data_IF_908282066204
#
_entry.id   IF_908282066204
#
_cell.length_a   1.000
_cell.length_b   1.000
_cell.length_c   1.000
_cell.angle_alpha   90.00
_cell.angle_beta   90.00
_cell.angle_gamma   90.00
#
_symmetry.space_group_name_H-M   'P 1'
#
loop_
_entity.id
_entity.type
_entity.pdbx_description
1 polymer ?
#
# COMPACT_ATOMS: atom_id res chain seq x y z
N UNK A 1 50.17 -53.60 -81.82
CA UNK A 1 48.95 -52.91 -81.98
C UNK A 1 47.86 -53.39 -81.12
N UNK A 2 47.65 -51.95 -80.40
CA UNK A 2 46.40 -52.42 -79.13
C UNK A 2 45.12 -51.21 -79.36
N UNK A 3 44.36 -52.25 -79.44
CA UNK A 3 42.71 -51.65 -79.09
C UNK A 3 42.49 -51.41 -77.75
N UNK A 4 42.50 -49.89 -77.23
CA UNK A 4 41.60 -49.60 -75.84
C UNK A 4 40.07 -49.94 -75.85
N UNK A 5 39.45 -49.98 -74.86
CA UNK A 5 37.32 -50.65 -75.54
C UNK A 5 37.38 -49.48 -74.08
N UNK A 6 36.37 -48.40 -74.72
CA UNK A 6 35.55 -47.55 -73.80
C UNK A 6 34.79 -47.80 -73.15
N UNK A 7 35.10 -47.32 -72.15
CA UNK A 7 33.92 -47.71 -70.98
C UNK A 7 32.64 -46.52 -70.86
N UNK A 8 31.51 -46.63 -71.03
CA UNK A 8 30.75 -45.62 -70.75
C UNK A 8 30.11 -45.49 -69.70
N UNK A 9 29.92 -43.81 -68.88
CA UNK A 9 29.70 -43.56 -67.82
C UNK A 9 28.08 -43.66 -67.88
N UNK A 10 27.68 -44.29 -67.05
CA UNK A 10 26.11 -43.80 -66.62
C UNK A 10 26.22 -42.94 -65.62
N UNK A 11 25.15 -42.13 -65.70
CA UNK A 11 24.83 -40.64 -64.82
C UNK A 11 23.76 -41.26 -64.07
N UNK A 12 23.65 -41.37 -62.86
CA UNK A 12 22.79 -42.05 -62.39
C UNK A 12 22.31 -40.35 -60.96
N UNK A 13 21.00 -40.27 -61.66
CA UNK A 13 20.71 -39.14 -60.66
C UNK A 13 20.24 -39.74 -59.45
N UNK A 14 20.87 -38.71 -58.33
CA UNK A 14 20.25 -39.20 -57.03
C UNK A 14 19.38 -37.93 -56.61
N UNK A 15 18.18 -38.59 -56.28
CA UNK A 15 17.27 -37.32 -55.58
C UNK A 15 17.18 -37.19 -54.40
N UNK A 16 17.57 -36.38 -54.05
CA UNK A 16 17.46 -35.75 -52.79
C UNK A 16 16.19 -35.29 -51.82
N UNK A 17 15.71 -35.98 -51.32
CA UNK A 17 14.29 -35.87 -50.62
C UNK A 17 14.69 -35.17 -49.60
N UNK A 18 14.64 -33.66 -49.75
CA UNK A 18 14.74 -32.44 -48.32
C UNK A 18 14.07 -32.67 -47.85
N UNK A 19 13.84 -33.55 -46.82
CA UNK A 19 12.69 -33.74 -45.13
C UNK A 19 12.86 -32.42 -44.57
N UNK A 20 12.08 -31.53 -44.57
CA UNK A 20 11.58 -29.95 -43.74
C UNK A 20 11.30 -30.85 -42.81
N UNK A 21 12.30 -30.68 -41.39
CA UNK A 21 11.84 -30.96 -40.08
C UNK A 21 11.28 -29.28 -39.80
N UNK A 22 9.88 -28.77 -39.56
CA UNK A 22 8.87 -27.93 -39.42
C UNK A 22 9.53 -28.15 -37.94
N UNK A 23 10.60 -27.60 -36.96
CA UNK A 23 10.83 -27.99 -35.03
C UNK A 23 9.71 -27.13 -34.84
N UNK A 24 8.21 -27.17 -34.16
CA UNK A 24 7.61 -26.42 -33.59
C UNK A 24 8.15 -25.95 -32.01
N UNK A 25 8.81 -24.49 -32.52
CA UNK A 25 9.28 -23.95 -30.84
C UNK A 25 7.76 -24.00 -30.51
N UNK A 26 7.85 -24.63 -28.97
CA UNK A 26 6.84 -24.59 -28.38
C UNK A 26 6.65 -22.87 -27.51
N UNK A 27 5.42 -22.18 -27.93
CA UNK A 27 5.09 -21.12 -27.42
C UNK A 27 5.74 -21.58 -26.00
N UNK A 28 6.54 -20.52 -25.70
CA UNK A 28 7.07 -20.58 -24.08
C UNK A 28 5.51 -20.05 -23.84
N UNK A 29 4.66 -20.61 -22.65
CA UNK A 29 3.93 -20.16 -21.82
C UNK A 29 4.40 -18.99 -20.89
N UNK A 30 3.75 -17.89 -21.50
CA UNK A 30 4.12 -16.70 -20.86
C UNK A 30 3.80 -16.96 -19.28
N UNK A 31 4.99 -16.99 -18.49
CA UNK A 31 4.86 -17.15 -16.78
C UNK A 31 3.78 -16.07 -16.25
N UNK A 32 2.92 -16.53 -15.62
CA UNK A 32 2.00 -15.49 -14.86
C UNK A 32 2.94 -14.97 -13.98
N UNK A 33 2.93 -13.35 -14.26
CA UNK A 33 3.64 -12.94 -13.24
C UNK A 33 2.64 -11.65 -12.65
N UNK A 34 3.83 -11.10 -11.34
CA UNK A 34 3.34 -9.80 -10.97
C UNK A 34 4.61 -9.19 -10.57
N UNK A 35 4.87 -7.90 -10.88
CA UNK A 35 6.27 -7.04 -10.93
C UNK A 35 6.04 -6.14 -10.14
N UNK A 36 6.85 -5.31 -9.31
CA UNK A 36 6.11 -3.66 -8.64
C UNK A 36 7.27 -3.39 -8.60
N UNK A 37 7.43 -2.12 -8.73
CA UNK A 37 8.10 -0.77 -8.55
C UNK A 37 7.76 0.04 -7.99
N UNK A 38 8.33 0.66 -6.82
CA UNK A 38 8.16 2.16 -6.26
C UNK A 38 8.31 2.90 -7.06
N UNK A 39 7.65 3.81 -6.94
CA UNK A 39 8.15 5.47 -7.51
C UNK A 39 7.91 6.13 -6.04
N UNK A 40 8.97 7.22 -6.03
CA UNK A 40 9.16 8.53 -4.93
C UNK A 40 9.69 9.77 -5.60
N UNK A 41 9.00 10.74 -6.11
CA UNK A 41 9.49 11.73 -6.99
C UNK A 41 10.75 12.06 -6.05
N UNK A 42 10.28 12.21 -4.43
CA UNK A 42 11.30 12.64 -3.46
C UNK A 42 9.90 13.70 -2.66
N UNK A 43 10.90 14.32 -1.65
CA UNK A 43 9.83 14.92 -0.54
C UNK A 43 9.58 16.39 -1.20
N UNK A 44 8.29 16.79 -1.13
CA UNK A 44 7.53 18.22 -1.12
C UNK A 44 7.87 18.66 0.53
N UNK A 45 8.28 19.75 0.54
CA UNK A 45 8.37 21.04 1.50
C UNK A 45 7.22 21.38 2.39
N UNK A 46 7.34 20.96 3.85
CA UNK A 46 6.18 21.60 4.30
C UNK A 46 5.54 20.96 5.00
N UNK A 47 4.91 20.81 6.24
CA UNK A 47 4.13 22.52 6.01
C UNK A 47 4.73 23.44 6.63
N UNK A 48 5.23 24.38 6.54
CA UNK A 48 6.07 25.51 7.09
C UNK A 48 5.09 26.31 8.34
N UNK A 49 3.56 26.24 8.28
CA UNK A 49 3.16 27.16 9.30
C UNK A 49 2.01 26.22 10.04
N UNK A 50 1.61 26.68 11.31
CA UNK A 50 0.67 25.57 12.24
C UNK A 50 -0.93 25.04 11.63
N UNK A 51 -0.84 24.38 11.69
CA UNK A 51 -2.46 23.83 11.17
C UNK A 51 -2.86 24.05 9.97
N UNK A 52 -1.77 23.97 9.28
CA UNK A 52 -2.16 23.71 7.56
C UNK A 52 -1.31 22.33 7.34
N UNK A 53 -2.04 21.79 6.00
CA UNK A 53 -1.44 20.46 5.16
C UNK A 53 -0.46 20.98 3.70
N UNK A 54 0.21 19.97 3.44
CA UNK A 54 0.70 19.91 2.04
C UNK A 54 0.30 18.72 1.42
N UNK A 55 0.37 18.52 0.29
CA UNK A 55 0.25 17.19 -0.25
C UNK A 55 1.13 17.34 -1.28
N UNK A 56 1.47 15.95 -1.53
CA UNK A 56 2.81 15.22 -2.90
C UNK A 56 2.16 14.23 -3.47
N UNK A 57 2.38 13.75 -4.31
CA UNK A 57 2.35 12.42 -5.25
C UNK A 57 3.41 11.65 -5.78
N UNK A 58 2.97 10.69 -6.46
CA UNK A 58 3.95 10.04 -6.93
C UNK A 58 2.83 9.13 -8.12
N UNK A 59 3.83 8.71 -9.64
CA UNK A 59 2.57 8.47 -10.07
C UNK A 59 3.52 7.14 -11.01
N UNK A 60 2.68 6.37 -11.56
CA UNK A 60 2.53 5.01 -12.15
C UNK A 60 2.67 5.15 -13.58
N UNK A 61 3.73 5.60 -14.45
CA UNK A 61 3.62 5.68 -15.61
C UNK A 61 3.25 4.30 -16.29
N UNK A 62 3.86 3.20 -16.14
CA UNK A 62 3.82 1.85 -16.72
C UNK A 62 2.50 1.33 -16.36
N UNK A 63 1.88 1.22 -15.34
CA UNK A 63 1.36 0.51 -14.40
C UNK A 63 -0.17 1.16 -13.27
N UNK A 64 0.19 0.04 -12.82
CA UNK A 64 -1.44 0.46 -12.22
C UNK A 64 -0.83 0.73 -10.53
N UNK A 65 -1.34 1.58 -9.90
CA UNK A 65 -1.07 1.86 -7.99
C UNK A 65 -1.84 0.50 -7.78
N UNK A 66 -1.39 -0.37 -6.95
CA UNK A 66 -1.57 -1.19 -5.90
C UNK A 66 -1.76 -0.73 -4.46
N UNK A 67 -1.15 -0.04 -3.86
CA UNK A 67 -1.11 0.44 -3.24
C UNK A 67 -0.25 2.12 -2.78
N UNK A 68 0.18 2.38 -1.68
CA UNK A 68 1.32 3.75 -1.35
C UNK A 68 1.55 3.87 -0.30
N UNK A 69 2.05 4.70 0.11
CA UNK A 69 2.47 5.26 1.09
C UNK A 69 3.06 6.55 1.98
N UNK A 70 3.29 7.25 2.99
CA UNK A 70 3.78 8.22 3.26
C UNK A 70 5.12 8.85 4.08
N UNK A 71 5.71 9.13 3.94
CA UNK A 71 6.97 9.64 4.92
C UNK A 71 6.75 10.56 5.48
N UNK A 72 6.73 11.35 6.29
CA UNK A 72 6.87 12.75 7.02
C UNK A 72 8.60 12.68 7.59
N UNK A 73 9.25 13.32 6.91
CA UNK A 73 10.67 14.05 7.50
C UNK A 73 10.77 14.87 8.43
N UNK A 74 11.09 14.83 9.75
CA UNK A 74 11.17 15.12 10.78
C UNK A 74 13.08 15.95 10.68
N UNK A 75 12.49 17.18 11.04
CA UNK A 75 13.91 17.93 11.00
C UNK A 75 14.70 17.42 12.22
N UNK A 76 16.18 18.41 12.48
CA UNK A 76 16.24 18.23 13.58
C UNK A 76 15.97 18.95 14.81
N UNK A 77 14.61 19.06 14.99
CA UNK A 77 13.23 19.82 15.83
C UNK A 77 12.41 18.43 16.25
N UNK A 78 12.58 17.71 15.72
CA UNK A 78 12.20 16.64 16.03
C UNK A 78 10.80 15.76 16.97
N UNK A 79 11.55 16.52 18.15
CA UNK A 79 10.36 16.86 19.35
C UNK A 79 9.42 17.64 19.24
N UNK A 80 9.35 18.07 18.04
CA UNK A 80 8.25 19.50 18.13
C UNK A 80 7.04 19.07 18.15
N UNK A 81 6.50 18.17 17.64
CA UNK A 81 4.92 17.40 17.79
C UNK A 81 3.86 17.94 17.10
N UNK A 82 4.49 18.22 15.97
CA UNK A 82 3.53 18.65 15.25
C UNK A 82 3.29 18.46 13.87
N UNK A 83 4.30 17.38 13.27
CA UNK A 83 4.12 16.85 11.81
C UNK A 83 3.72 15.29 11.90
N UNK A 84 2.94 15.19 11.04
CA UNK A 84 1.65 14.00 11.14
C UNK A 84 1.54 13.69 9.77
N UNK A 85 1.37 12.17 9.49
CA UNK A 85 0.66 11.87 8.47
C UNK A 85 -0.94 12.41 8.07
N UNK A 86 -1.69 13.08 7.09
CA UNK A 86 -2.66 13.35 7.02
C UNK A 86 -3.66 12.65 6.35
N UNK A 87 -2.60 11.40 5.23
CA UNK A 87 -3.34 11.08 4.26
C UNK A 87 -2.85 10.65 3.52
N UNK A 88 -3.41 9.05 2.83
CA UNK A 88 -2.45 8.36 1.80
C UNK A 88 -3.57 7.67 1.12
N UNK A 89 -3.68 8.06 -0.32
CA UNK A 89 -4.60 7.92 -1.31
C UNK A 89 -4.68 7.59 -2.50
N UNK A 90 -4.65 6.96 -2.89
CA UNK A 90 -5.46 6.84 -4.66
C UNK A 90 -5.99 8.05 -5.36
N UNK A 91 -5.55 8.14 -6.32
CA UNK A 91 -5.82 9.73 -7.32
C UNK A 91 -6.54 9.18 -8.67
N UNK A 92 -7.28 9.66 -9.22
CA UNK A 92 -7.40 9.50 -10.95
C UNK A 92 -6.47 10.63 -11.73
N UNK A 93 -5.43 11.60 -11.09
CA UNK A 93 -4.58 13.15 -11.57
C UNK A 93 -3.78 13.15 -10.78
N UNK A 94 -3.42 12.82 -9.76
CA UNK A 94 -2.43 13.16 -8.53
C UNK A 94 -3.08 14.28 -7.92
N UNK A 95 -4.14 15.03 -7.92
CA UNK A 95 -3.94 16.31 -8.19
C UNK A 95 -5.61 16.26 -7.01
N UNK A 96 -6.49 15.17 -7.09
CA UNK A 96 -7.63 15.29 -7.30
C UNK A 96 -8.18 14.30 -6.04
N UNK A 97 -8.53 14.24 -4.72
CA UNK A 97 -8.71 13.14 -3.85
C UNK A 97 -10.56 12.86 -4.23
N UNK A 98 -10.69 11.32 -4.78
CA UNK A 98 -11.92 10.81 -4.43
C UNK A 98 -12.62 11.28 -3.04
N UNK A 99 -13.45 11.92 -2.98
CA UNK A 99 -14.11 12.42 -1.34
C UNK A 99 -15.90 12.47 -1.67
N UNK A 100 -16.32 11.91 -2.90
CA UNK A 100 -17.87 12.22 -3.32
C UNK A 100 -18.88 10.88 -2.43
N UNK A 101 -19.56 9.98 -3.18
CA UNK A 101 -20.63 9.38 -2.95
C UNK A 101 -19.65 8.16 -2.29
N UNK A 102 -19.46 7.52 -0.78
CA UNK A 102 -19.36 5.82 -1.36
C UNK A 102 -19.35 4.84 -2.07
N UNK A 103 -18.67 3.86 -2.41
CA UNK A 103 -18.61 3.04 -3.50
C UNK A 103 -17.25 3.21 -4.41
N UNK A 104 -17.74 2.85 -5.57
CA UNK A 104 -16.94 2.84 -6.57
C UNK A 104 -16.46 4.09 -6.92
N UNK A 105 -15.51 4.27 -6.69
CA UNK A 105 -15.23 6.08 -6.97
C UNK A 105 -14.00 6.32 -8.64
N UNK A 106 -13.27 5.42 -8.74
CA UNK A 106 -13.04 5.47 -10.14
C UNK A 106 -11.96 3.83 -10.10
N UNK A 107 -11.61 4.14 -11.40
CA UNK A 107 -10.83 2.75 -11.78
C UNK A 107 -9.58 3.10 -12.46
N UNK A 108 -8.52 1.92 -12.42
CA UNK A 108 -7.41 1.94 -13.17
C UNK A 108 -6.13 3.41 -12.26
N UNK A 109 -6.50 3.45 -11.20
CA UNK A 109 -5.79 4.76 -10.60
C UNK A 109 -4.40 4.48 -10.61
N UNK A 110 -3.75 5.66 -11.40
CA UNK A 110 -2.26 5.95 -11.95
C UNK A 110 -1.73 6.69 -10.50
N UNK A 111 -1.83 7.56 -10.02
CA UNK A 111 -1.24 8.47 -8.74
C UNK A 111 -1.71 8.05 -7.83
N UNK A 112 -0.85 8.33 -6.64
CA UNK A 112 -0.92 8.17 -5.21
C UNK A 112 -0.66 9.91 -4.65
N UNK A 113 -1.44 9.73 -3.52
CA UNK A 113 -1.03 11.30 -3.08
C UNK A 113 -0.97 10.70 -1.24
N UNK A 114 0.01 11.83 -1.11
CA UNK A 114 0.46 11.66 -0.14
C UNK A 114 0.15 13.71 1.10
N UNK A 115 -0.50 13.10 2.50
CA UNK A 115 -0.76 15.07 2.54
C UNK A 115 -0.02 14.61 4.47
N UNK A 116 0.68 15.81 4.21
CA UNK A 116 1.32 15.99 5.41
C UNK A 116 0.68 17.00 6.03
N UNK A 117 0.56 17.29 7.30
CA UNK A 117 -0.13 17.72 8.24
C UNK A 117 0.57 18.67 9.49
N UNK A 118 0.50 19.67 9.75
CA UNK A 118 1.33 19.93 11.19
C UNK A 118 -0.04 20.89 12.26
N UNK A 119 0.62 20.32 13.34
CA UNK A 119 -0.59 20.62 14.61
C UNK A 119 0.15 22.13 15.26
N UNK A 120 0.09 22.12 16.40
CA UNK A 120 0.30 23.80 16.82
C UNK A 120 1.76 24.05 17.21
N UNK A 121 2.74 23.26 16.04
CA UNK A 121 3.77 23.60 15.57
C UNK A 121 4.36 23.03 14.54
N UNK A 122 5.03 24.08 13.58
CA UNK A 122 5.23 23.80 12.22
C UNK A 122 6.88 24.31 12.33
N UNK A 123 7.83 23.59 10.83
CA UNK A 123 9.02 23.86 10.71
C UNK A 123 8.81 23.89 9.01
N UNK A 124 9.89 25.12 8.84
CA UNK A 124 10.18 24.89 6.81
C UNK A 124 11.08 23.66 7.11
N UNK A 125 11.69 22.75 7.87
CA UNK A 125 12.17 21.61 7.63
C UNK A 125 11.39 20.00 7.72
N UNK A 126 9.97 20.58 7.73
CA UNK A 126 9.09 19.44 7.62
C UNK A 126 8.80 19.31 6.13
N UNK A 127 8.47 17.65 5.83
CA UNK A 127 8.67 17.29 4.28
C UNK A 127 8.02 16.63 4.24
N UNK A 128 6.89 15.78 3.76
CA UNK A 128 6.00 14.56 2.72
C UNK A 128 6.60 14.35 1.43
N UNK A 129 7.03 13.10 1.92
CA UNK A 129 7.83 12.13 0.66
C UNK A 129 6.04 11.39 0.06
N UNK A 130 5.84 11.05 -1.36
CA UNK A 130 5.10 10.18 -1.41
C UNK A 130 5.23 8.78 -1.86
N UNK A 131 4.80 8.12 -1.63
CA UNK A 131 5.26 6.58 -2.54
C UNK A 131 4.05 5.90 -3.06
N UNK A 132 4.31 5.54 -4.31
CA UNK A 132 3.41 4.59 -4.92
C UNK A 132 4.33 3.36 -5.12
N UNK A 133 3.34 2.14 -5.25
CA UNK A 133 3.50 0.97 -5.60
C UNK A 133 2.93 0.29 -6.73
N UNK A 134 3.75 0.60 -7.77
CA UNK A 134 3.12 0.44 -9.24
C UNK A 134 3.38 -0.82 -8.94
N UNK A 135 1.96 -1.64 -9.89
CA UNK A 135 2.31 -2.52 -10.37
C UNK A 135 1.78 -2.94 -11.49
N UNK A 136 2.83 -4.30 -12.45
CA UNK A 136 2.45 -4.71 -13.66
C UNK A 136 2.12 -5.90 -13.35
N UNK A 137 0.97 -6.60 -14.14
CA UNK A 137 0.29 -7.76 -13.63
C UNK A 137 0.20 -8.38 -15.38
N UNK A 138 0.04 -9.86 -15.62
CA UNK A 138 -0.65 -10.10 -16.90
C UNK A 138 -2.05 -11.03 -16.26
N UNK A 139 -1.96 -11.16 -14.95
CA UNK A 139 -3.61 -11.00 -14.32
C UNK A 139 -4.69 -10.16 -14.15
N UNK A 140 -3.95 -9.56 -13.12
CA UNK A 140 -4.57 -8.16 -12.78
C UNK A 140 -3.97 -6.76 -13.88
N UNK A 141 -5.18 -6.40 -14.73
CA UNK A 141 -5.23 -5.88 -15.38
C UNK A 141 -5.74 -4.61 -15.56
N UNK A 142 -6.58 -4.52 -14.50
CA UNK A 142 -7.26 -3.62 -14.44
C UNK A 142 -7.51 -3.16 -12.80
N UNK A 143 -8.09 -2.34 -12.27
CA UNK A 143 -8.46 -2.02 -10.61
C UNK A 143 -9.21 -1.51 -10.50
N UNK A 144 -9.86 -1.36 -9.09
CA UNK A 144 -11.09 -0.30 -8.61
C UNK A 144 -10.96 0.25 -7.66
N UNK A 145 -10.75 1.34 -7.80
CA UNK A 145 -10.83 2.53 -6.05
C UNK A 145 -12.29 2.07 -5.60
N UNK A 146 -12.75 1.31 -4.47
CA UNK A 146 -13.90 1.97 -3.37
C UNK A 146 -13.67 3.10 -2.34
N UNK A 147 -14.49 3.71 -2.46
CA UNK A 147 -14.07 4.23 -1.30
C UNK A 147 -14.95 4.21 -0.10
N UNK A 148 -15.27 4.29 1.08
CA UNK A 148 -16.55 4.96 2.19
C UNK A 148 -16.12 5.97 2.99
N UNK A 149 -16.81 6.71 3.64
CA UNK A 149 -16.13 7.92 4.72
C UNK A 149 -16.95 8.06 5.49
N UNK A 150 -17.19 8.64 7.06
CA UNK A 150 -17.79 8.91 7.96
C UNK A 150 -17.55 10.52 8.74
N UNK A 151 -18.58 11.21 9.05
CA UNK A 151 -18.30 12.30 10.28
C UNK A 151 -17.30 11.40 11.08
N UNK A 152 -16.86 12.58 11.60
CA UNK A 152 -15.66 12.51 12.77
C UNK A 152 -14.33 11.82 12.79
N UNK A 153 -13.76 11.88 13.94
CA UNK A 153 -14.05 11.98 15.05
C UNK A 153 -14.06 13.76 15.51
N UNK A 154 -15.53 13.97 16.40
CA UNK A 154 -15.71 15.27 16.96
C UNK A 154 -15.50 15.88 17.83
N UNK A 155 -14.86 14.77 18.54
CA UNK A 155 -14.70 15.60 19.85
C UNK A 155 -13.52 14.89 20.38
N UNK A 156 -12.74 15.63 21.71
CA UNK A 156 -11.71 15.47 21.82
C UNK A 156 -11.14 14.07 22.02
N UNK A 157 -10.15 13.57 21.91
CA UNK A 157 -9.78 12.05 22.35
C UNK A 157 -10.76 10.77 22.10
N UNK A 158 -11.30 10.95 20.65
CA UNK A 158 -11.90 10.28 20.15
C UNK A 158 -11.71 9.69 18.80
N UNK A 159 -11.50 8.69 18.55
CA UNK A 159 -11.67 8.06 17.33
C UNK A 159 -12.99 7.77 16.10
N UNK A 160 -12.66 7.50 15.03
CA UNK A 160 -14.17 6.93 14.14
C UNK A 160 -12.68 6.31 12.78
N UNK A 161 -14.08 4.73 13.14
CA UNK A 161 -13.43 3.69 12.34
C UNK A 161 -14.53 3.89 10.83
N UNK A 162 -13.85 3.66 9.77
CA UNK A 162 -14.26 3.64 8.28
C UNK A 162 -13.97 2.41 7.60
N UNK A 163 -14.52 1.35 7.41
CA UNK A 163 -14.13 0.48 6.27
C UNK A 163 -14.57 0.50 4.74
N UNK A 164 -13.99 0.51 4.06
CA UNK A 164 -13.98 0.15 2.19
C UNK A 164 -14.28 -1.55 1.72
N UNK A 165 -14.87 -1.51 1.46
CA UNK A 165 -15.13 -3.04 1.34
C UNK A 165 -15.05 -3.22 -0.14
N UNK A 166 -13.97 -4.12 -0.80
CA UNK A 166 -14.05 -4.74 -2.47
C UNK A 166 -15.39 -5.54 -2.84
N UNK A 167 -15.82 -4.87 -3.70
CA UNK A 167 -16.90 -5.69 -4.43
C UNK A 167 -16.58 -7.67 -4.48
N UNK A 168 -17.65 -8.68 -4.36
CA UNK A 168 -17.69 -9.68 -4.54
C UNK A 168 -17.37 -9.94 -5.62
N UNK A 169 -16.35 -10.93 -5.78
CA UNK A 169 -15.52 -11.87 -6.87
C UNK A 169 -14.23 -10.84 -7.10
N UNK A 170 -13.86 -9.77 -6.42
CA UNK A 170 -12.00 -9.25 -6.52
C UNK A 170 -11.29 -9.52 -5.36
N UNK A 171 -10.32 -8.89 -5.57
CA UNK A 171 -8.78 -9.34 -4.73
C UNK A 171 -8.62 -7.68 -4.16
N UNK A 172 -8.54 -7.69 -2.77
CA UNK A 172 -8.21 -6.59 -2.49
C UNK A 172 -6.44 -6.49 -2.40
N UNK A 173 -5.74 -5.45 -2.97
CA UNK A 173 -4.46 -5.23 -3.18
C UNK A 173 -3.59 -4.42 -2.84
N UNK A 174 -5.01 -3.74 -1.95
CA UNK A 174 -4.30 -2.01 -1.60
C UNK A 174 -5.00 -1.21 -0.72
N UNK A 175 -4.46 0.06 -0.20
CA UNK A 175 -6.22 0.74 0.35
C UNK A 175 -5.10 2.08 0.92
N UNK A 176 -5.95 3.03 1.62
CA UNK A 176 -5.19 3.94 2.06
C UNK A 176 -6.54 4.38 3.41
N UNK A 177 -5.79 5.63 3.80
CA UNK A 177 -6.49 6.64 4.52
C UNK A 177 -6.46 7.64 4.27
N UNK A 178 -7.50 9.27 4.89
CA UNK A 178 -7.65 10.29 4.88
C UNK A 178 -8.46 10.56 6.11
N UNK A 179 -8.11 11.80 6.28
CA UNK A 179 -8.83 12.44 7.32
C UNK A 179 -8.88 14.05 6.66
N UNK A 180 -9.92 14.32 7.36
CA UNK A 180 -9.97 15.91 6.71
C UNK A 180 -10.98 17.49 7.59
N UNK A 181 -10.73 18.35 7.63
CA UNK A 181 -9.89 19.37 7.65
C UNK A 181 -8.94 19.25 7.82
N UNK A 182 -7.19 19.72 6.91
CA UNK A 182 -5.90 19.91 8.05
C UNK A 182 -5.94 21.26 8.75
N UNK A 183 -6.79 22.05 8.69
CA UNK A 183 -7.17 23.50 10.02
C UNK A 183 -7.50 22.49 10.93
N UNK A 184 -7.50 21.21 11.66
CA UNK A 184 -7.73 20.48 12.81
C UNK A 184 -6.53 19.98 12.65
N UNK A 185 -5.44 20.48 13.68
CA UNK A 185 -4.05 20.30 13.90
C UNK A 185 -3.73 19.18 14.54
N UNK A 186 -4.68 18.17 15.44
CA UNK A 186 -4.87 17.15 16.16
C UNK A 186 -5.52 16.21 15.51
N UNK A 187 -6.14 16.33 14.36
CA UNK A 187 -7.06 15.41 13.11
C UNK A 187 -6.08 14.63 12.71
N UNK A 188 -6.20 13.27 12.72
CA UNK A 188 -5.12 12.59 11.65
C UNK A 188 -5.63 10.93 11.61
N UNK A 189 -4.94 10.68 10.37
CA UNK A 189 -5.21 8.60 10.44
C UNK A 189 -4.71 8.26 11.77
N UNK A 190 -5.05 7.80 12.50
CA UNK A 190 -4.08 6.64 13.31
C UNK A 190 -3.96 5.31 12.87
N UNK A 191 -4.96 4.75 12.06
CA UNK A 191 -4.77 3.53 11.43
C UNK A 191 -5.13 3.14 10.40
N UNK A 192 -4.57 2.59 9.08
CA UNK A 192 -5.09 2.31 8.08
C UNK A 192 -4.54 0.96 7.82
N UNK A 193 -5.47 -0.27 7.80
CA UNK A 193 -4.76 -1.65 7.61
C UNK A 193 -6.18 -2.31 6.48
N UNK A 194 -5.85 -3.94 6.30
CA UNK A 194 -6.19 -4.60 5.69
C UNK A 194 -7.16 -5.05 6.95
N UNK A 195 -8.18 -5.50 6.66
CA UNK A 195 -9.42 -6.38 7.13
C UNK A 195 -10.38 -7.63 6.18
N UNK A 196 -11.38 -7.92 7.15
CA UNK A 196 -12.29 -8.66 6.61
C UNK A 196 -13.63 -8.25 6.97
N UNK A 197 -14.43 -7.80 5.86
CA UNK A 197 -15.90 -7.31 6.02
C UNK A 197 -17.15 -8.61 6.70
N UNK A 198 -16.73 -9.43 7.15
CA UNK A 198 -17.63 -10.21 8.33
C UNK A 198 -17.57 -10.45 9.84
N UNK A 199 -18.08 -11.21 10.34
CA UNK A 199 -18.36 -11.13 11.95
C UNK A 199 -17.49 -11.25 12.92
N UNK A 200 -16.37 -12.15 12.41
CA UNK A 200 -14.97 -12.26 13.23
C UNK A 200 -14.58 -11.75 13.33
N UNK A 201 -14.36 -10.41 12.12
CA UNK A 201 -13.40 -9.17 11.84
C UNK A 201 -14.15 -8.17 12.45
N UNK A 202 -15.72 -8.10 12.86
CA UNK A 202 -16.79 -7.25 13.10
C UNK A 202 -16.72 -6.22 12.22
N UNK A 203 -17.19 -6.79 10.85
CA UNK A 203 -17.47 -5.68 9.95
C UNK A 203 -16.06 -5.04 9.54
N UNK A 204 -14.81 -5.15 9.70
CA UNK A 204 -13.89 -4.28 9.61
C UNK A 204 -13.37 -3.45 10.76
N UNK A 205 -13.74 -3.83 11.88
CA UNK A 205 -13.20 -2.92 12.98
C UNK A 205 -11.59 -4.13 13.39
N UNK A 206 -11.55 -5.44 13.47
CA UNK A 206 -10.53 -5.69 13.86
C UNK A 206 -9.78 -6.33 12.27
N UNK A 207 -8.57 -5.85 12.65
CA UNK A 207 -7.49 -5.92 11.38
C UNK A 207 -6.73 -7.31 11.65
N UNK A 208 -6.48 -7.32 9.89
CA UNK A 208 -6.14 -8.98 9.19
C UNK A 208 -4.95 -9.44 10.26
N UNK A 209 -4.94 -10.13 10.58
CA UNK A 209 -3.72 -11.34 11.62
C UNK A 209 -2.71 -11.71 10.35
N UNK A 210 -1.14 -11.75 11.27
CA UNK A 210 -0.33 -12.61 10.60
C UNK A 210 -0.62 -13.83 10.06
N UNK A 211 -0.19 -14.30 8.74
CA UNK A 211 -1.04 -14.86 8.24
C UNK A 211 -2.57 -15.38 7.88
N UNK A 212 -3.15 -14.24 7.41
CA UNK A 212 -4.38 -14.39 7.30
C UNK A 212 -4.23 -14.00 5.35
N UNK A 213 -5.42 -14.82 4.89
CA UNK A 213 -5.38 -14.76 3.51
C UNK A 213 -6.59 -14.22 2.69
N UNK A 214 -6.37 -13.38 1.52
CA UNK A 214 -7.50 -12.89 1.04
C UNK A 214 -8.20 -11.77 1.96
N UNK A 215 -7.77 -11.47 2.33
CA UNK A 215 -8.83 -10.10 3.04
C UNK A 215 -9.52 -9.49 1.97
N UNK A 216 -11.29 -8.98 2.32
CA UNK A 216 -11.48 -8.33 1.46
C UNK A 216 -11.72 -7.18 1.45
N UNK A 217 -11.37 -6.04 2.50
CA UNK A 217 -11.50 -5.02 3.26
C UNK A 217 -10.19 -4.29 3.55
N UNK A 218 -10.68 -2.74 3.59
CA UNK A 218 -9.83 -1.90 3.85
C UNK A 218 -10.12 -1.07 5.31
N UNK A 219 -9.21 -1.22 6.68
CA UNK A 219 -10.10 0.10 7.52
C UNK A 219 -9.33 1.16 7.49
N UNK A 220 -9.42 2.45 7.63
CA UNK A 220 -9.14 3.92 8.06
C UNK A 220 -9.71 3.96 9.76
N UNK A 221 -8.82 4.49 10.42
CA UNK A 221 -9.45 5.08 11.97
C UNK A 221 -8.85 6.28 11.94
N UNK A 222 -10.01 7.61 11.43
CA UNK A 222 -9.61 9.01 12.48
C UNK A 222 -9.69 8.86 13.50
N UNK A 223 -8.17 9.66 14.46
CA UNK A 223 -8.40 9.99 15.42
C UNK A 223 -8.09 11.41 15.86
N UNK A 224 -8.44 11.97 16.99
CA UNK A 224 -8.32 13.58 17.24
C UNK A 224 -7.63 13.63 18.59
N UNK A 225 -6.72 14.57 19.30
CA UNK A 225 -6.34 14.94 20.38
C UNK A 225 -7.16 15.66 20.74
N UNK A 226 -6.93 16.71 21.22
CA UNK A 226 -7.23 17.71 22.81
C UNK A 226 -8.37 18.68 21.72
N UNK A 227 -8.01 18.94 19.97
CA UNK A 227 -9.31 19.78 19.24
C UNK A 227 -10.72 19.43 19.44
N UNK A 228 -11.58 19.96 18.50
CA UNK A 228 -12.69 19.37 18.30
C UNK A 228 -13.27 20.00 16.65
N UNK A 229 -13.91 19.45 16.25
CA UNK A 229 -14.40 19.68 14.93
C UNK A 229 -15.76 19.04 14.54
N UNK A 230 -16.57 19.59 14.35
CA UNK A 230 -17.81 19.34 13.64
C UNK A 230 -17.64 18.68 12.41
N UNK A 231 -16.93 19.18 11.60
CA UNK A 231 -16.64 19.03 10.14
C UNK A 231 -15.78 17.79 9.90
N UNK A 232 -15.28 17.04 10.69
CA UNK A 232 -14.18 16.13 10.71
C UNK A 232 -14.78 15.24 9.74
N UNK A 233 -13.90 14.44 9.13
CA UNK A 233 -14.37 13.50 8.46
C UNK A 233 -13.16 12.33 8.01
N UNK A 234 -13.40 11.56 8.06
CA UNK A 234 -12.36 10.15 7.65
C UNK A 234 -13.00 9.38 6.95
N UNK A 235 -12.13 9.04 5.81
CA UNK A 235 -12.20 8.26 4.40
C UNK A 235 -11.12 7.42 4.60
N UNK A 236 -11.76 5.93 4.30
CA UNK A 236 -11.14 4.29 4.01
C UNK A 236 -11.05 3.74 2.49
N UNK A 237 -10.22 3.71 2.11
CA UNK A 237 -9.77 3.24 0.54
C UNK A 237 -9.58 1.84 0.33
N UNK A 238 -10.33 1.23 -0.82
CA UNK A 238 -9.96 0.08 -0.97
C UNK A 238 -9.43 -0.15 -2.34
N UNK A 239 -8.39 -0.88 -2.36
CA UNK A 239 -7.62 -0.91 -4.19
C UNK A 239 -8.28 -2.16 -4.31
N UNK A 240 -8.90 -2.80 -5.37
CA UNK A 240 -9.42 -4.06 -5.99
C UNK A 240 -9.17 -4.26 -7.18
N UNK A 241 -8.87 -5.84 -7.15
CA UNK A 241 -8.74 -6.30 -8.82
C UNK A 241 -10.37 -5.54 -9.28
N UNK A 242 -10.72 -5.77 -10.28
CA UNK A 242 -11.71 -5.98 -11.50
C UNK A 242 -12.88 -7.56 -11.33
N UNK A 243 -13.49 -7.68 -11.94
CA UNK A 243 -13.78 -8.97 -11.39
C UNK A 243 -13.75 -10.08 -12.75
N UNK A 244 -12.81 -9.34 -13.91
CA UNK A 244 -12.18 -10.39 -14.96
C UNK A 244 -11.13 -11.12 -14.94
N UNK A 245 -10.69 -11.31 -13.46
CA UNK A 245 -9.40 -12.52 -12.97
C UNK A 245 -10.06 -13.91 -12.15
N UNK A 246 -9.02 -14.25 -12.63
CA UNK A 246 -9.07 -16.01 -12.37
C UNK A 246 -8.69 -16.22 -10.65
N UNK A 247 -9.62 -15.85 -9.77
CA UNK A 247 -9.20 -15.87 -8.26
C UNK A 247 -8.49 -17.27 -7.88
N UNK A 248 -8.72 -18.46 -9.04
CA UNK A 248 -7.82 -19.71 -8.70
C UNK A 248 -6.32 -19.04 -8.67
N UNK A 249 -6.05 -18.36 -9.30
CA UNK A 249 -4.41 -18.24 -9.63
C UNK A 249 -4.07 -16.50 -8.96
N UNK A 250 -4.75 -16.43 -7.80
CA UNK A 250 -4.43 -14.67 -7.42
C UNK A 250 -5.21 -15.17 -5.77
N UNK A 251 -4.11 -14.86 -4.82
CA UNK A 251 -4.38 -14.50 -3.51
C UNK A 251 -3.45 -13.59 -2.82
N UNK A 252 -3.50 -12.96 -2.17
CA UNK A 252 -3.19 -12.33 -1.13
C UNK A 252 -2.73 -12.71 0.33
N UNK A 253 -1.55 -12.49 0.83
CA UNK A 253 -1.63 -12.84 2.19
C UNK A 253 -1.02 -11.50 2.88
N UNK A 254 -1.45 -11.61 4.24
CA UNK A 254 -1.30 -10.55 5.35
C UNK A 254 -0.09 -10.85 6.16
N UNK A 255 0.93 -9.67 6.07
CA UNK A 255 1.77 -10.33 7.27
C UNK A 255 1.64 -8.97 8.55
N UNK A 256 1.80 -9.29 9.69
CA UNK A 256 1.72 -8.32 10.79
C UNK A 256 2.75 -8.14 11.46
N UNK A 257 3.48 -7.08 12.02
CA UNK A 257 4.46 -6.75 13.30
C UNK A 257 3.63 -5.80 14.22
N UNK A 258 3.77 -6.07 15.23
CA UNK A 258 3.51 -5.19 16.52
C UNK A 258 4.76 -4.90 17.51
N UNK A 259 5.20 -3.73 17.60
CA UNK A 259 5.93 -3.04 18.34
C UNK A 259 5.59 -2.55 19.22
N UNK A 260 6.52 -2.40 20.60
CA UNK A 260 5.84 -1.64 21.86
C UNK A 260 6.42 -0.16 21.90
N UNK A 261 5.66 1.02 21.81
CA UNK A 261 6.32 2.28 21.89
C UNK A 261 5.60 2.64 20.46
N UNK A 262 5.55 3.88 20.77
CA UNK A 262 6.07 4.97 21.65
C UNK A 262 5.68 4.95 23.25
N UNK A 263 6.40 4.93 24.03
CA UNK A 263 5.88 5.29 25.87
C UNK A 263 6.37 6.36 25.85
N UNK A 264 6.90 7.00 25.50
CA UNK A 264 7.77 8.49 26.08
C UNK A 264 7.74 9.93 25.21
N UNK A 265 7.53 11.06 25.88
CA UNK A 265 7.02 11.88 25.02
C UNK A 265 7.79 12.23 23.92
N UNK A 266 7.97 13.27 22.63
CA UNK A 266 8.86 13.43 21.99
C UNK A 266 10.04 12.32 21.49
N UNK A 267 9.53 11.19 21.53
CA UNK A 267 10.01 9.93 20.81
C UNK A 267 9.34 9.25 19.46
N UNK A 268 10.26 8.71 18.41
CA UNK A 268 9.43 7.57 17.58
C UNK A 268 9.69 6.08 17.55
N UNK A 269 8.83 5.55 17.03
CA UNK A 269 9.04 4.19 16.92
C UNK A 269 9.03 3.53 15.85
N UNK A 270 9.94 2.43 15.26
CA UNK A 270 9.29 1.94 13.68
C UNK A 270 8.99 0.31 14.04
N UNK A 271 7.95 0.10 13.44
CA UNK A 271 7.86 -1.30 12.96
C UNK A 271 7.96 -1.50 11.38
N UNK A 272 8.64 -3.16 11.31
CA UNK A 272 8.46 -3.18 10.32
C UNK A 272 8.01 -5.12 9.69
N UNK A 273 7.32 -4.93 8.79
CA UNK A 273 6.66 -6.60 7.99
C UNK A 273 7.12 -7.25 6.94
N UNK A 274 6.85 -7.48 6.16
CA UNK A 274 7.62 -8.10 5.00
C UNK A 274 6.92 -9.65 4.61
N UNK A 275 6.85 -9.50 3.53
CA UNK A 275 6.70 -10.72 2.12
C UNK A 275 7.62 -11.29 2.78
N UNK A 276 7.43 -12.94 3.05
CA UNK A 276 8.32 -13.96 2.77
C UNK A 276 8.35 -14.94 1.80
N UNK A 277 9.78 -15.48 0.99
CA UNK A 277 9.75 -16.06 0.03
C UNK A 277 8.90 -16.98 -0.19
N UNK A 278 7.83 -16.92 -1.45
CA UNK A 278 6.73 -17.68 -1.63
C UNK A 278 5.68 -17.01 -1.55
N UNK A 279 5.45 -16.34 -0.76
CA UNK A 279 4.26 -15.41 -0.56
C UNK A 279 3.82 -14.41 -1.57
N UNK A 280 4.23 -14.27 -2.79
CA UNK A 280 4.02 -13.11 -3.75
C UNK A 280 5.66 -12.01 -3.53
N UNK A 281 4.94 -10.86 -4.06
CA UNK A 281 5.27 -9.40 -4.16
C UNK A 281 4.46 -9.06 -2.80
N UNK A 282 5.36 -7.95 -2.56
CA UNK A 282 4.74 -6.67 -1.67
C UNK A 282 3.86 -5.79 -2.54
N UNK A 283 2.51 -5.67 -2.71
CA UNK A 283 1.65 -4.89 -3.28
C UNK A 283 1.10 -3.48 -2.64
N UNK A 284 0.69 -3.93 -1.27
CA UNK A 284 0.64 -2.71 -0.59
C UNK A 284 1.20 -2.70 1.11
N UNK A 285 0.91 -2.20 2.01
CA UNK A 285 1.02 -1.98 3.41
C UNK A 285 0.32 -1.16 4.19
N UNK A 286 -0.17 -1.55 5.50
CA UNK A 286 -0.57 -0.44 6.31
C UNK A 286 0.12 -0.04 7.55
N UNK A 287 -0.20 1.02 8.11
CA UNK A 287 0.18 1.60 9.65
C UNK A 287 -0.55 1.66 10.81
N UNK A 288 -0.28 1.75 11.86
CA UNK A 288 -1.40 2.26 12.83
C UNK A 288 -0.58 2.48 14.28
N UNK A 289 -1.19 3.38 15.22
CA UNK A 289 -0.49 3.63 16.51
C UNK A 289 -1.89 3.27 17.28
N UNK A 290 -1.94 1.87 18.07
CA UNK A 290 -2.65 1.75 18.74
C UNK A 290 -2.69 1.68 20.49
N UNK A 291 -3.33 1.14 20.98
CA UNK A 291 -3.20 0.96 22.75
C UNK A 291 -2.79 -0.68 23.10
N UNK A 292 -2.32 -1.54 21.90
CA UNK A 292 -2.09 -2.83 21.95
C UNK A 292 -3.40 -3.49 21.70
N UNK A 293 -3.05 -4.45 20.82
CA UNK A 293 -4.57 -5.32 20.63
C UNK A 293 -5.26 -5.12 18.98
N UNK A 294 -4.68 -4.43 18.35
CA UNK A 294 -5.25 -3.97 17.10
C UNK A 294 -5.99 -4.87 16.24
N UNK A 295 -6.38 -6.29 17.38
CA UNK A 295 -7.67 -7.46 16.75
C UNK A 295 -8.98 -6.84 17.09
N UNK A 296 -8.67 -6.54 18.62
CA UNK A 296 -10.22 -5.94 19.42
C UNK A 296 -10.50 -4.01 19.46
N UNK A 297 -10.32 -3.66 18.38
CA UNK A 297 -10.96 -2.00 17.80
C UNK A 297 -9.89 -1.05 19.14
N UNK A 298 -9.14 -1.42 19.70
CA UNK A 298 -8.75 -0.53 21.42
C UNK A 298 -7.91 0.76 20.85
N UNK A 299 -8.55 1.26 19.42
CA UNK A 299 -7.74 2.71 19.24
C UNK A 299 -7.99 3.92 19.63
N UNK A 300 -8.84 3.64 21.12
CA UNK A 300 -9.12 4.71 21.73
C UNK A 300 -8.14 5.17 22.62
N UNK A 301 -7.39 4.10 23.06
CA UNK A 301 -6.24 4.75 23.91
C UNK A 301 -5.07 5.37 22.79
N UNK A 302 -4.88 5.61 21.73
CA UNK A 302 -3.86 6.19 20.89
C UNK A 302 -4.19 7.67 20.52
N UNK A 303 -5.64 7.68 20.49
CA UNK A 303 -5.98 9.13 20.44
C UNK A 303 -5.80 10.09 21.71
N UNK A 304 -4.84 10.21 22.47
CA UNK A 304 -4.81 10.59 23.27
C UNK A 304 -3.75 11.88 23.78
N UNK A 305 -3.66 12.32 22.53
CA UNK A 305 -3.05 13.67 21.90
C UNK A 305 -2.05 13.71 21.64
N UNK A 306 -1.20 12.53 21.96
CA UNK A 306 -0.01 12.44 21.47
C UNK A 306 0.99 11.58 20.42
N UNK A 307 0.12 10.37 20.91
CA UNK A 307 0.55 9.49 19.47
C UNK A 307 0.12 9.77 18.01
N UNK A 308 1.01 9.66 16.97
CA UNK A 308 0.54 9.51 15.59
C UNK A 308 1.26 9.07 14.79
N UNK A 309 1.00 9.17 13.32
CA UNK A 309 1.59 8.54 12.51
C UNK A 309 2.64 9.66 11.74
N UNK A 310 3.77 9.00 11.67
CA UNK A 310 4.75 9.93 10.96
C UNK A 310 4.97 9.34 9.15
N UNK A 311 4.92 7.66 9.33
CA UNK A 311 4.94 7.56 8.06
C UNK A 311 4.40 5.90 7.77
N UNK A 312 4.47 5.60 6.63
CA UNK A 312 3.59 4.36 6.34
C UNK A 312 4.05 4.13 4.87
N UNK A 313 5.32 3.45 4.76
CA UNK A 313 5.90 2.92 3.57
C UNK A 313 6.53 1.51 2.77
N UNK A 314 7.15 1.66 2.06
CA UNK A 314 7.98 0.40 1.48
C UNK A 314 9.28 0.51 2.06
N UNK A 315 9.78 -0.51 2.36
CA UNK A 315 11.29 -0.35 2.93
C UNK A 315 11.63 -1.13 2.95
N UNK A 316 13.20 -1.35 3.52
CA UNK A 316 14.17 -2.59 3.58
C UNK A 316 13.81 -3.21 4.56
N UNK A 317 14.52 -4.33 5.59
CA UNK A 317 14.07 -4.91 6.46
C UNK A 317 14.70 -3.82 7.83
N UNK A 318 15.48 -3.08 7.78
CA UNK A 318 16.20 -2.26 8.52
C UNK A 318 14.82 -1.38 8.96
N UNK A 319 13.80 -0.77 8.27
CA UNK A 319 12.53 0.15 7.92
C UNK A 319 13.45 1.42 7.13
N UNK A 320 14.34 1.45 6.37
CA UNK A 320 14.89 2.54 5.41
C UNK A 320 14.07 2.47 4.33
N UNK A 321 13.44 3.53 3.94
CA UNK A 321 12.66 3.56 2.87
C UNK A 321 12.87 3.30 1.36
N UNK A 322 12.17 2.54 0.62
CA UNK A 322 12.61 2.33 -0.77
C UNK A 322 13.28 3.38 -1.39
N UNK A 323 13.93 3.77 -2.18
CA UNK A 323 14.28 4.69 -3.05
C UNK A 323 13.68 4.52 -4.27
N UNK A 324 13.19 5.72 -5.18
CA UNK A 324 12.80 5.35 -6.32
C UNK A 324 13.49 4.50 -7.38
N UNK A 325 12.83 3.70 -8.37
CA UNK A 325 12.77 2.64 -9.36
C UNK A 325 13.16 1.51 -8.31
N UNK A 326 13.21 1.65 -6.98
CA UNK A 326 13.45 0.06 -6.68
C UNK A 326 12.42 -0.82 -7.21
N UNK A 327 12.77 -1.92 -7.38
CA UNK A 327 11.82 -3.16 -8.08
C UNK A 327 12.14 -4.13 -7.03
N UNK A 328 10.62 -4.80 -7.12
CA UNK A 328 9.99 -6.25 -5.74
C UNK A 328 10.43 -5.64 -4.54
N UNK A 329 10.40 -4.33 -3.88
CA UNK A 329 10.46 -4.14 -2.33
C UNK A 329 9.66 -5.50 -1.18
N UNK A 330 10.23 -6.05 -0.52
CA UNK A 330 9.84 -7.05 0.31
C UNK A 330 9.36 -6.63 1.70
N UNK A 331 9.80 -5.61 1.89
CA UNK A 331 9.33 -4.83 3.12
C UNK A 331 8.14 -3.39 3.49
N UNK A 332 7.49 -3.45 4.53
CA UNK A 332 6.80 -2.53 4.51
C UNK A 332 7.00 -1.80 6.06
N UNK A 333 7.29 -0.39 6.40
CA UNK A 333 7.57 -0.07 7.36
C UNK A 333 6.22 1.31 8.35
N UNK A 334 6.17 1.23 9.13
CA UNK A 334 4.87 2.20 10.43
C UNK A 334 6.11 2.86 10.87
N UNK A 335 5.98 4.17 10.92
CA UNK A 335 6.79 5.17 11.51
C UNK A 335 5.94 6.11 12.17
N UNK A 336 5.76 5.55 13.45
CA UNK A 336 5.25 6.25 14.82
C UNK A 336 6.10 7.44 16.03
N UNK A 337 5.48 8.17 15.92
CA UNK A 337 5.97 9.30 17.21
C UNK A 337 4.89 9.90 18.02
N UNK A 338 5.62 10.14 19.24
CA UNK A 338 4.75 10.39 20.64
C UNK A 338 4.78 11.86 20.76
N UNK A 339 3.97 12.40 20.46
CA UNK A 339 4.44 14.25 21.20
C UNK A 339 4.73 14.70 22.43
N UNK A 340 4.36 15.60 22.71
CA UNK A 340 4.58 16.35 24.33
C UNK A 340 3.57 15.42 25.27
N UNK A 341 2.51 14.52 25.46
CA UNK A 341 1.83 14.15 25.98
C UNK A 341 1.79 12.75 25.29
N UNK A 342 3.32 11.52 26.15
CA UNK A 342 2.88 10.15 26.09
C UNK A 342 1.96 9.59 26.44
N UNK A 343 1.30 8.48 25.84
CA UNK A 343 0.80 7.33 25.92
C UNK A 343 1.23 5.92 26.47
N UNK A 344 1.54 5.90 27.81
CA UNK A 344 1.09 4.60 28.17
C UNK A 344 0.83 3.19 27.42
N UNK A 345 1.06 2.70 26.90
CA UNK A 345 1.20 1.19 26.64
C UNK A 345 0.68 1.47 24.85
N UNK A 346 1.33 2.08 24.67
CA UNK A 346 1.02 2.25 22.47
C UNK A 346 1.68 1.25 22.32
N UNK A 347 1.75 1.09 20.87
CA UNK A 347 2.25 0.28 19.93
C UNK A 347 2.02 0.35 18.29
N UNK A 348 3.28 0.31 17.84
CA UNK A 348 3.69 0.39 16.20
C UNK A 348 3.03 -0.49 15.91
N UNK A 349 1.78 -0.86 14.93
CA UNK A 349 1.56 -1.66 13.96
C UNK A 349 1.71 -1.36 12.98
N UNK A 350 2.27 -2.45 12.14
CA UNK A 350 2.83 -2.81 10.59
C UNK A 350 2.00 -3.85 10.19
N UNK A 351 1.50 -3.82 8.39
CA UNK A 351 1.03 -4.70 7.95
C UNK A 351 1.65 -4.73 6.35
N UNK A 352 2.43 -5.27 5.82
CA UNK A 352 2.85 -6.13 4.61
C UNK A 352 1.36 -6.75 3.67
N UNK A 353 0.98 -6.49 2.66
CA UNK A 353 0.21 -7.01 1.88
C UNK A 353 1.01 -7.97 0.62
N UNK A 354 0.94 -9.01 0.69
CA UNK A 354 1.55 -9.89 -0.28
C UNK A 354 0.95 -10.66 -1.81
N UNK A 355 0.78 -10.17 -2.43
CA UNK A 355 0.55 -10.78 -3.41
C UNK A 355 1.34 -12.04 -4.26
N UNK A 356 0.78 -13.42 -4.47
CA UNK A 356 0.40 -14.29 -4.80
C UNK A 356 0.19 -14.60 -6.33
N UNK A 357 0.58 -14.36 -7.79
CA UNK A 357 -0.22 -14.84 -8.50
C UNK A 357 0.81 -16.30 -9.34
N UNK A 358 -0.20 -17.35 -8.95
CA UNK A 358 0.15 -18.68 -8.98
C UNK A 358 0.25 -19.13 -10.50
N UNK A 359 1.29 -19.70 -10.94
CA UNK A 359 1.49 -20.79 -12.24
C UNK A 359 0.02 -21.98 -11.80
N UNK A 360 -1.20 -22.17 -12.66
CA UNK A 360 -1.62 -23.05 -12.21
C UNK A 360 -1.32 -24.25 -12.59
N UNK A 361 -0.73 -25.35 -11.52
CA UNK A 361 -0.05 -26.68 -11.72
C UNK A 361 -1.43 -27.21 -11.97
N UNK A 362 -1.40 -27.98 -13.54
CA UNK A 362 -2.54 -28.74 -13.85
C UNK A 362 -2.17 -30.15 -12.84
N UNK A 363 -2.80 -30.82 -12.42
CA UNK A 363 -2.76 -31.82 -11.51
C UNK A 363 -2.68 -32.91 -12.17
#
# INVERSE_FOLDING_TARGET
>A
MSMKPRRGTAAGKALILAALLTIAVPEAAHAKTADVTVVSPGPTMGPPTPFTGVSSHADCPDGLVSGGGADQAIGSDEMSNGNHVMGMVPSADGATEYVDTPGVVGTDAAHWMAFGGSGSRSSDAFSTTPYAICLSSNLIRHTQVVMNKAQGPSTGLSSKLVTATCPTGTVLIGGGARTTPASVGSLKPIASFPTFNDADHHFGAIAAGDGEHDPDAWTAVGGIGGGRGADNMTYAYAICSTDDIDLKHVSTTVRFTEVSGPNTASTGQTATAGCTRGEGRLVSGGAAISGGNVTTTDFGKATSGGPHLNGSFPSDAAGTPAGDGTANPSYWTAATHSGGSPSQGSYSDVWALCLDVRHGHKP
#
